data_IF_391535505143
#
_entry.id   IF_391535505143
#
_cell.length_a   1.000
_cell.length_b   1.000
_cell.length_c   1.000
_cell.angle_alpha   90.00
_cell.angle_beta   90.00
_cell.angle_gamma   90.00
#
_symmetry.space_group_name_H-M   'P 1'
#
loop_
_entity.id
_entity.type
_entity.pdbx_description
1 polymer ?
#
# COMPACT_ATOMS: atom_id res chain seq x y z
N UNK A 1 22.54 42.78 5.41
CA UNK A 1 23.74 43.01 6.29
C UNK A 1 23.56 44.41 7.52
N UNK A 2 22.17 44.28 8.72
CA UNK A 2 21.81 45.18 9.93
C UNK A 2 21.60 44.68 11.19
N UNK A 3 22.16 44.05 11.83
CA UNK A 3 22.57 44.47 13.48
C UNK A 3 21.47 44.37 14.20
N UNK A 4 21.33 43.51 14.88
CA UNK A 4 20.47 42.91 15.69
C UNK A 4 20.18 44.35 17.16
N UNK A 5 19.12 43.94 17.83
CA UNK A 5 18.93 44.47 19.06
C UNK A 5 18.10 43.70 19.95
N UNK A 6 18.95 42.95 21.50
CA UNK A 6 18.71 42.00 22.07
C UNK A 6 18.41 42.88 23.57
N UNK A 7 17.59 42.31 24.61
CA UNK A 7 17.63 42.66 25.83
C UNK A 7 15.64 43.18 26.75
N UNK A 8 15.57 42.80 27.83
CA UNK A 8 15.65 42.17 28.46
C UNK A 8 14.83 41.81 29.59
N UNK A 9 14.91 40.43 29.81
CA UNK A 9 15.07 39.73 31.53
C UNK A 9 13.78 40.37 32.11
N UNK A 10 13.15 40.00 33.29
CA UNK A 10 13.26 39.87 34.63
C UNK A 10 12.50 38.52 34.90
N UNK A 11 13.63 37.88 35.77
CA UNK A 11 13.64 36.42 36.27
C UNK A 11 12.76 36.70 37.81
N UNK A 12 12.47 35.74 38.43
CA UNK A 12 12.21 35.38 39.78
C UNK A 12 12.65 33.63 39.85
N UNK A 13 13.66 33.09 40.71
CA UNK A 13 13.85 32.26 41.33
C UNK A 13 13.24 31.47 42.27
N UNK A 14 12.99 30.11 42.57
CA UNK A 14 12.30 29.67 43.79
C UNK A 14 13.32 28.25 43.96
N UNK A 15 13.46 28.02 45.11
CA UNK A 15 14.73 26.85 45.57
C UNK A 15 13.97 25.48 45.52
N UNK A 16 14.93 25.05 45.23
CA UNK A 16 16.02 23.83 45.97
C UNK A 16 14.57 22.58 46.39
N UNK A 17 15.17 21.24 45.70
CA UNK A 17 14.25 19.79 46.66
C UNK A 17 15.14 18.75 45.89
N UNK A 18 16.28 18.49 46.27
CA UNK A 18 16.96 16.99 46.00
C UNK A 18 15.88 15.62 46.41
N UNK A 19 15.32 14.89 45.62
CA UNK A 19 15.32 13.06 46.10
C UNK A 19 15.40 12.54 45.15
N UNK A 20 16.61 12.19 45.80
CA UNK A 20 17.50 10.65 45.05
C UNK A 20 16.09 9.32 45.46
N UNK A 21 16.26 8.85 44.61
CA UNK A 21 15.11 7.80 44.84
C UNK A 21 15.56 6.84 43.39
N UNK A 22 16.37 6.01 43.64
CA UNK A 22 16.13 4.31 43.19
C UNK A 22 15.92 4.43 41.40
N UNK A 23 17.06 4.03 40.79
CA UNK A 23 17.32 3.48 39.52
C UNK A 23 16.99 2.24 39.68
N UNK A 24 15.55 1.81 39.92
CA UNK A 24 15.39 0.54 39.66
C UNK A 24 15.13 -0.24 38.25
N UNK A 25 16.22 -0.42 38.00
CA UNK A 25 16.65 -1.02 36.43
C UNK A 25 15.37 -2.00 36.25
N UNK A 26 14.12 -1.83 35.68
CA UNK A 26 13.31 -2.75 34.89
C UNK A 26 13.99 -3.24 33.68
N UNK A 27 14.52 -4.24 33.70
CA UNK A 27 14.82 -5.08 32.32
C UNK A 27 13.40 -5.58 32.06
N UNK A 28 13.35 -4.58 30.74
CA UNK A 28 12.23 -4.83 29.73
C UNK A 28 12.83 -5.85 28.96
N UNK A 29 12.68 -7.10 29.48
CA UNK A 29 12.98 -8.27 28.00
C UNK A 29 11.60 -8.37 27.01
N UNK A 30 12.41 -7.61 26.41
CA UNK A 30 11.80 -7.43 24.82
C UNK A 30 11.52 -8.66 24.52
N UNK A 31 11.00 -9.90 25.05
CA UNK A 31 10.42 -10.83 24.32
C UNK A 31 10.29 -11.02 22.42
N UNK A 32 11.24 -10.24 21.94
CA UNK A 32 10.96 -10.40 20.32
C UNK A 32 10.49 -11.97 19.82
N UNK A 33 9.16 -11.99 19.56
CA UNK A 33 8.66 -13.18 19.13
C UNK A 33 9.10 -12.92 17.67
N UNK A 34 10.53 -13.97 17.29
CA UNK A 34 10.86 -14.25 16.26
C UNK A 34 9.83 -14.98 15.34
N UNK A 35 8.59 -14.10 14.75
CA UNK A 35 7.98 -14.54 14.03
C UNK A 35 9.32 -15.47 12.76
N UNK A 36 8.59 -16.68 13.23
CA UNK A 36 9.30 -18.12 11.90
C UNK A 36 8.79 -17.32 10.32
N UNK A 37 10.09 -17.07 10.26
CA UNK A 37 9.89 -16.10 8.39
C UNK A 37 9.48 -17.21 7.63
N UNK A 38 8.31 -17.33 6.91
CA UNK A 38 7.92 -18.72 6.06
C UNK A 38 8.94 -19.26 4.89
N UNK A 39 9.14 -20.36 4.96
CA UNK A 39 10.25 -20.75 3.95
C UNK A 39 9.87 -20.34 2.52
N UNK A 40 10.47 -19.26 2.08
CA UNK A 40 10.73 -18.47 0.84
C UNK A 40 11.46 -19.35 0.17
N UNK A 41 11.60 -20.48 0.31
CA UNK A 41 12.68 -21.43 -0.73
C UNK A 41 11.43 -21.66 -1.97
N UNK A 42 10.20 -21.76 -1.43
CA UNK A 42 9.50 -22.09 -2.72
C UNK A 42 8.42 -20.99 -3.27
N UNK A 43 8.91 -19.81 -3.04
CA UNK A 43 8.42 -18.75 -3.98
C UNK A 43 8.70 -19.08 -5.30
N UNK A 44 7.49 -18.73 -6.32
CA UNK A 44 7.59 -18.41 -8.17
C UNK A 44 7.34 -17.32 -8.47
N UNK A 45 8.26 -16.39 -9.03
CA UNK A 45 7.67 -15.13 -10.24
C UNK A 45 7.01 -15.37 -10.97
N UNK A 46 6.28 -14.94 -11.16
CA UNK A 46 5.54 -15.29 -12.84
C UNK A 46 4.91 -13.14 -13.02
N UNK A 47 4.97 -13.81 -14.35
CA UNK A 47 4.77 -12.31 -15.14
C UNK A 47 3.56 -12.69 -16.12
N UNK A 48 2.51 -11.90 -16.07
CA UNK A 48 1.37 -11.58 -16.77
C UNK A 48 1.49 -11.29 -18.18
N UNK A 49 0.74 -12.07 -19.45
CA UNK A 49 0.87 -10.96 -20.67
C UNK A 49 0.54 -9.57 -20.54
N UNK A 50 1.71 -8.45 -21.50
CA UNK A 50 1.47 -7.17 -21.71
C UNK A 50 -0.22 -7.02 -21.72
N UNK A 51 -0.18 -6.13 -21.70
CA UNK A 51 -2.21 -5.45 -21.50
C UNK A 51 -2.17 -5.03 -22.87
N UNK A 52 -3.32 -4.60 -23.66
CA UNK A 52 -3.87 -3.57 -24.79
C UNK A 52 -4.24 -2.69 -23.72
N UNK A 53 -3.66 -1.37 -24.63
CA UNK A 53 -3.99 0.03 -23.68
C UNK A 53 -5.77 0.03 -23.37
N UNK A 54 -5.26 0.66 -22.18
CA UNK A 54 -6.04 0.99 -21.12
C UNK A 54 -6.63 -0.29 -20.18
N UNK A 55 -6.17 -1.84 -20.88
CA UNK A 55 -6.62 -2.97 -19.76
C UNK A 55 -5.93 -3.42 -18.84
N UNK A 56 -6.26 -4.43 -18.11
CA UNK A 56 -6.16 -4.64 -17.30
C UNK A 56 -5.14 -5.62 -17.99
N UNK A 57 -3.26 -5.84 -17.37
CA UNK A 57 -2.64 -6.93 -16.99
C UNK A 57 -3.02 -8.33 -15.55
N UNK A 58 -3.38 -9.50 -16.19
CA UNK A 58 -3.26 -10.42 -14.74
C UNK A 58 -2.27 -11.51 -14.99
N UNK A 59 -1.03 -11.18 -13.90
CA UNK A 59 -0.18 -12.80 -13.44
C UNK A 59 -0.51 -13.47 -12.72
N UNK A 60 -1.11 -14.66 -13.61
CA UNK A 60 -1.95 -15.65 -12.45
C UNK A 60 -0.72 -16.50 -11.96
N UNK A 61 -1.06 -16.85 -10.82
CA UNK A 61 -0.56 -17.79 -10.40
C UNK A 61 -0.38 -19.18 -10.71
N UNK A 62 0.67 -20.22 -10.81
CA UNK A 62 0.32 -21.68 -11.31
C UNK A 62 -0.61 -22.17 -10.07
N UNK A 63 -1.02 -23.63 -11.18
CA UNK A 63 -1.43 -24.57 -10.23
C UNK A 63 -1.13 -25.27 -8.83
N UNK A 64 -2.13 -25.05 -7.28
CA UNK A 64 -1.56 -25.45 -6.19
C UNK A 64 -0.87 -24.04 -5.75
N UNK A 65 -0.61 -22.63 -6.16
CA UNK A 65 -0.12 -21.79 -5.52
C UNK A 65 -1.03 -20.82 -5.72
N UNK A 66 -0.73 -19.33 -4.80
CA UNK A 66 -1.83 -18.05 -4.62
C UNK A 66 -0.94 -17.53 -4.10
N UNK A 67 -1.06 -15.81 -4.58
CA UNK A 67 -0.12 -14.83 -4.47
C UNK A 67 -0.13 -14.37 -2.83
N UNK A 68 1.37 -14.32 -3.24
CA UNK A 68 1.55 -13.62 -1.81
C UNK A 68 2.14 -11.91 -1.50
N UNK A 69 2.54 -11.59 -2.76
CA UNK A 69 2.57 -10.41 -2.95
C UNK A 69 2.72 -10.03 -5.04
N UNK A 70 2.65 -9.09 -5.35
CA UNK A 70 2.94 -8.61 -6.73
C UNK A 70 3.05 -6.74 -6.62
N UNK A 71 2.87 -6.42 -7.67
CA UNK A 71 3.15 -5.23 -8.77
C UNK A 71 3.29 -5.65 -10.50
N UNK A 72 3.88 -4.56 -10.68
CA UNK A 72 3.81 -4.23 -12.30
C UNK A 72 4.85 -3.47 -12.97
N UNK A 73 5.16 -3.33 -14.31
CA UNK A 73 6.17 -2.44 -15.14
C UNK A 73 5.06 -2.01 -15.99
N UNK A 74 5.28 -0.63 -16.50
CA UNK A 74 4.82 0.02 -17.36
C UNK A 74 5.34 -0.92 -18.97
N UNK A 75 4.50 -0.88 -19.86
CA UNK A 75 5.03 -1.50 -21.24
C UNK A 75 4.95 -0.13 -22.24
N UNK A 76 3.81 0.72 -21.99
CA UNK A 76 3.81 2.03 -22.48
C UNK A 76 3.00 2.77 -21.28
N UNK A 77 3.29 4.36 -21.58
CA UNK A 77 2.77 4.94 -20.93
C UNK A 77 2.44 6.32 -22.01
N UNK A 78 1.03 6.86 -21.87
CA UNK A 78 0.78 7.92 -22.45
C UNK A 78 1.66 8.87 -21.80
N UNK A 79 1.94 10.16 -22.88
CA UNK A 79 2.27 11.57 -22.55
C UNK A 79 1.47 12.18 -23.21
N UNK A 80 1.78 13.54 -22.49
CA UNK A 80 1.44 14.61 -23.28
C UNK A 80 2.18 15.44 -24.92
N UNK A 81 1.82 16.38 -25.74
CA UNK A 81 2.17 16.77 -26.92
C UNK A 81 4.12 17.23 -26.40
N UNK A 82 3.69 17.68 -25.33
CA UNK A 82 5.26 17.96 -24.25
C UNK A 82 6.09 16.69 -23.95
N UNK A 83 5.94 15.78 -23.88
CA UNK A 83 6.43 14.59 -23.64
C UNK A 83 6.68 14.20 -21.83
N UNK A 84 5.67 14.88 -21.10
CA UNK A 84 5.36 14.50 -19.84
C UNK A 84 4.60 13.71 -19.74
N UNK A 85 4.51 12.27 -18.48
CA UNK A 85 3.70 11.53 -18.25
C UNK A 85 2.33 11.90 -18.09
N UNK A 86 1.51 11.18 -18.59
CA UNK A 86 -0.17 11.36 -19.02
C UNK A 86 -1.03 10.20 -18.55
N UNK A 87 -0.76 9.02 -17.62
CA UNK A 87 -0.99 8.02 -17.71
C UNK A 87 -0.96 7.66 -15.82
N UNK A 88 -2.05 7.15 -15.54
CA UNK A 88 -1.81 6.63 -14.16
C UNK A 88 -2.15 4.94 -13.58
N UNK A 89 -2.14 5.11 -12.72
CA UNK A 89 -2.37 3.23 -12.28
C UNK A 89 -3.40 3.43 -11.59
N UNK A 90 -4.58 2.30 -12.32
CA UNK A 90 -5.93 2.21 -12.20
C UNK A 90 -6.21 1.31 -11.01
N UNK A 91 -4.54 0.00 -11.24
CA UNK A 91 -4.88 -1.24 -9.99
C UNK A 91 -3.38 -1.16 -10.20
N UNK A 92 -3.18 -1.73 -8.98
CA UNK A 92 -2.27 -2.80 -8.56
C UNK A 92 -2.78 -3.37 -7.06
N UNK A 93 -3.10 -4.86 -6.96
CA UNK A 93 -3.51 -5.85 -6.27
C UNK A 93 -3.52 -6.89 -6.90
N UNK A 94 -3.92 -7.94 -5.44
CA UNK A 94 -4.29 -9.21 -5.42
C UNK A 94 -5.66 -9.30 -5.90
N UNK A 95 -5.36 -10.27 -7.28
CA UNK A 95 -7.06 -10.87 -7.24
C UNK A 95 -7.43 -11.51 -6.24
N UNK A 96 -9.19 -11.22 -6.10
CA UNK A 96 -10.11 -11.53 -5.03
C UNK A 96 -10.06 -13.09 -4.96
N UNK A 97 -9.84 -13.75 -5.85
CA UNK A 97 -9.53 -15.55 -5.23
C UNK A 97 -7.83 -15.88 -5.04
N UNK A 98 -6.70 -14.75 -5.21
CA UNK A 98 -5.67 -14.92 -4.74
C UNK A 98 -5.57 -15.51 -5.43
N UNK A 99 -5.19 -16.16 -6.54
CA UNK A 99 -4.86 -16.79 -8.05
C UNK A 99 -3.83 -15.77 -8.73
N UNK A 100 -3.49 -14.40 -8.08
CA UNK A 100 -2.56 -13.58 -9.00
C UNK A 100 -2.89 -12.30 -8.74
N UNK A 101 -2.18 -11.59 -9.40
CA UNK A 101 -1.84 -10.19 -9.39
C UNK A 101 -2.24 -9.76 -10.28
N UNK A 102 -3.45 -8.39 -10.56
CA UNK A 102 -3.40 -7.59 -11.53
C UNK A 102 -3.25 -5.99 -11.42
N UNK A 103 -2.81 -5.78 -12.31
CA UNK A 103 -2.64 -4.48 -12.68
C UNK A 103 -3.33 -3.52 -13.80
N UNK A 104 -3.47 -2.53 -13.72
CA UNK A 104 -4.15 -1.39 -14.68
C UNK A 104 -3.45 -0.42 -15.02
N UNK A 105 -3.60 -0.11 -16.20
CA UNK A 105 -3.42 1.85 -16.35
C UNK A 105 -4.16 2.32 -17.32
N UNK A 106 -4.91 3.60 -16.89
CA UNK A 106 -5.95 4.14 -17.64
C UNK A 106 -6.05 3.99 -19.07
N UNK A 107 -4.62 4.11 -19.82
CA UNK A 107 -4.65 4.40 -21.10
C UNK A 107 -3.38 3.33 -21.68
N UNK A 108 -2.27 3.12 -20.75
CA UNK A 108 -1.53 2.97 -21.13
C UNK A 108 -1.17 1.07 -21.56
N UNK A 109 -0.38 0.64 -21.48
CA UNK A 109 0.00 -1.12 -21.45
C UNK A 109 0.92 -0.91 -20.35
N UNK A 110 0.40 -2.06 -19.19
CA UNK A 110 0.90 -2.74 -18.27
C UNK A 110 1.19 -4.41 -18.26
N UNK A 111 1.94 -4.44 -17.58
CA UNK A 111 2.24 -5.69 -17.37
C UNK A 111 2.48 -6.44 -15.96
N UNK A 112 1.52 -7.10 -15.43
CA UNK A 112 1.72 -7.39 -14.17
C UNK A 112 2.58 -8.41 -14.08
N UNK A 113 2.99 -9.07 -12.45
CA UNK A 113 3.50 -9.84 -11.90
C UNK A 113 3.20 -10.03 -10.44
N UNK A 114 3.89 -11.11 -10.68
CA UNK A 114 2.83 -11.92 -8.88
C UNK A 114 4.18 -12.59 -8.63
N UNK A 115 4.44 -12.69 -6.79
CA UNK A 115 5.05 -13.89 -6.38
C UNK A 115 4.23 -14.57 -5.34
N UNK A 116 4.05 -15.89 -5.92
CA UNK A 116 3.27 -17.24 -5.76
C UNK A 116 3.91 -18.18 -4.90
N UNK A 117 3.05 -18.62 -4.00
CA UNK A 117 4.08 -19.45 -2.57
C UNK A 117 2.54 -20.56 -3.09
N UNK A 118 3.29 -21.39 -1.95
CA UNK A 118 2.19 -22.66 -2.03
C UNK A 118 1.12 -22.23 -1.30
N UNK A 119 -0.47 -22.88 -1.53
CA UNK A 119 -0.93 -22.13 -1.29
C UNK A 119 -1.88 -22.30 0.78
N UNK A 120 -1.00 -23.43 0.94
CA UNK A 120 -0.98 -23.63 2.85
C UNK A 120 -0.03 -22.47 3.41
N UNK A 121 0.73 -21.96 2.50
CA UNK A 121 1.40 -20.43 2.73
C UNK A 121 0.74 -19.46 2.41
N UNK A 122 0.25 -19.34 1.74
CA UNK A 122 -0.23 -17.72 1.38
C UNK A 122 -0.84 -17.15 2.03
N UNK A 123 -1.31 -15.68 1.97
CA UNK A 123 -1.73 -15.15 2.83
C UNK A 123 -3.55 -15.27 2.48
N UNK A 124 -4.18 -14.69 2.90
CA UNK A 124 -5.82 -14.91 2.61
C UNK A 124 -6.05 -13.20 1.94
N UNK A 125 -6.51 -13.61 0.80
CA UNK A 125 -6.94 -12.09 0.35
C UNK A 125 -8.14 -11.48 0.84
N UNK A 126 -8.38 -10.25 1.31
CA UNK A 126 -9.83 -10.00 2.02
C UNK A 126 -9.79 -8.31 0.99
N UNK A 127 -11.09 -8.28 0.41
CA UNK A 127 -11.71 -7.41 -0.58
C UNK A 127 -12.58 -6.11 0.36
N UNK A 128 -12.01 -4.80 0.37
CA UNK A 128 -12.71 -3.84 1.13
C UNK A 128 -14.36 -3.55 0.34
N UNK A 129 -14.85 -2.40 0.70
CA UNK A 129 -15.87 -1.84 0.70
C UNK A 129 -15.69 -1.16 -0.56
N UNK A 130 -16.26 -0.73 -1.61
CA UNK A 130 -15.59 0.58 -2.74
C UNK A 130 -16.20 1.64 -1.95
N UNK A 131 -15.49 2.51 -1.73
CA UNK A 131 -15.55 3.83 -1.52
C UNK A 131 -16.28 4.55 -1.83
N UNK A 132 -16.83 5.72 -0.70
CA UNK A 132 -17.64 6.76 -1.77
C UNK A 132 -16.45 7.57 -2.30
N UNK A 133 -17.13 8.84 -2.94
CA UNK A 133 -15.74 10.04 -3.38
C UNK A 133 -15.40 10.87 -2.15
N UNK A 134 -14.10 10.84 -2.54
CA UNK A 134 -13.36 11.53 -1.70
C UNK A 134 -13.08 11.04 -0.50
N UNK A 135 -13.28 8.86 -0.27
CA UNK A 135 -13.28 8.34 1.23
C UNK A 135 -12.59 7.31 0.99
N UNK A 136 -12.14 6.74 1.98
CA UNK A 136 -11.10 5.28 2.12
C UNK A 136 -11.94 4.14 1.99
N UNK A 137 -11.84 3.65 1.51
CA UNK A 137 -11.65 1.96 0.99
C UNK A 137 -10.84 1.45 2.17
N UNK A 138 -11.48 0.70 2.87
CA UNK A 138 -10.85 -0.22 4.45
C UNK A 138 -11.10 -1.85 3.90
N UNK A 139 -10.00 -2.87 3.69
CA UNK A 139 -9.67 -4.20 3.66
C UNK A 139 -9.42 -4.54 5.25
N UNK A 140 -10.48 -5.31 5.98
CA UNK A 140 -10.39 -5.02 7.30
C UNK A 140 -9.96 -7.00 7.16
N UNK A 141 -8.64 -7.27 7.85
CA UNK A 141 -8.09 -8.66 8.03
C UNK A 141 -9.18 -8.84 9.01
N UNK A 142 -8.97 -10.65 8.88
CA UNK A 142 -10.10 -11.47 10.38
C UNK A 142 -9.59 -11.01 11.96
N UNK A 143 -9.89 -11.52 12.45
CA UNK A 143 -9.77 -11.52 13.51
C UNK A 143 -8.77 -12.53 13.66
N UNK A 144 -7.37 -11.95 14.53
CA UNK A 144 -6.40 -12.63 14.87
C UNK A 144 -5.46 -12.60 13.86
N UNK A 145 -5.16 -12.02 12.62
CA UNK A 145 -4.61 -12.47 11.54
C UNK A 145 -4.00 -10.63 11.23
N UNK A 146 -2.58 -10.10 10.49
CA UNK A 146 -2.44 -9.01 10.16
C UNK A 146 -2.41 -9.00 8.63
N UNK A 147 -2.39 -7.80 8.17
CA UNK A 147 -1.75 -7.22 6.71
C UNK A 147 -0.31 -7.36 7.00
N UNK A 148 0.19 -8.15 6.01
CA UNK A 148 1.56 -8.18 5.20
C UNK A 148 1.76 -7.60 4.03
N UNK A 149 -0.10 -7.15 3.47
CA UNK A 149 0.40 -6.50 2.41
C UNK A 149 -0.81 -6.05 1.62
N UNK A 150 -1.29 -5.33 0.29
CA UNK A 150 -2.15 -5.10 -0.08
C UNK A 150 -2.36 -4.02 -1.30
N UNK A 151 -2.97 -3.89 -1.80
CA UNK A 151 -3.10 -3.12 -3.04
C UNK A 151 -4.64 -2.20 -3.40
N UNK A 152 -5.09 -1.64 -4.17
CA UNK A 152 -6.28 -1.42 -4.73
C UNK A 152 -6.26 -1.62 -6.01
N UNK A 153 -7.66 -1.36 -6.24
CA UNK A 153 -8.39 -0.82 -7.19
C UNK A 153 -9.55 0.27 -7.77
N UNK A 154 -9.03 1.47 -8.19
CA UNK A 154 -9.95 2.56 -8.79
C UNK A 154 -10.70 1.98 -9.36
N UNK A 155 -12.16 2.60 -8.91
CA UNK A 155 -13.46 2.12 -9.54
C UNK A 155 -14.02 2.88 -10.15
N UNK A 156 -13.78 4.52 -10.47
CA UNK A 156 -14.34 5.25 -10.84
C UNK A 156 -13.50 6.49 -11.05
N UNK A 157 -12.80 7.34 -12.11
CA UNK A 157 -11.81 8.18 -12.46
C UNK A 157 -12.31 9.40 -13.00
N UNK A 158 -12.23 10.65 -13.18
CA UNK A 158 -12.12 11.82 -13.49
C UNK A 158 -11.13 12.14 -14.41
N UNK A 159 -11.42 12.36 -15.71
CA UNK A 159 -10.78 12.81 -16.67
C UNK A 159 -10.84 14.52 -17.18
N UNK A 160 -10.03 14.96 -17.50
CA UNK A 160 -10.28 16.02 -17.86
C UNK A 160 -10.70 16.31 -20.13
N UNK A 161 -11.37 17.44 -20.58
CA UNK A 161 -12.00 16.93 -22.04
C UNK A 161 -10.94 16.46 -22.84
N UNK A 162 -9.28 16.34 -22.69
CA UNK A 162 -8.63 15.88 -23.28
C UNK A 162 -8.13 14.55 -23.10
N UNK A 163 -9.06 13.77 -21.98
CA UNK A 163 -8.67 12.38 -21.59
C UNK A 163 -7.82 12.52 -20.18
N UNK A 164 -7.57 13.82 -19.21
CA UNK A 164 -6.64 13.61 -18.56
C UNK A 164 -7.33 13.26 -17.23
N UNK A 165 -6.13 12.49 -16.63
CA UNK A 165 -6.42 11.87 -15.37
C UNK A 165 -6.17 13.60 -14.45
N UNK A 166 -7.50 13.65 -13.93
CA UNK A 166 -7.33 14.72 -12.81
C UNK A 166 -7.44 14.02 -11.24
N UNK A 167 -7.29 12.67 -11.57
CA UNK A 167 -7.31 11.73 -10.42
C UNK A 167 -6.68 11.09 -10.23
N UNK A 168 -5.92 10.34 -9.23
CA UNK A 168 -4.81 9.70 -8.34
C UNK A 168 -5.40 8.63 -7.22
N UNK A 169 -4.69 7.40 -7.37
CA UNK A 169 -4.68 7.01 -5.82
C UNK A 169 -3.60 7.57 -4.93
N UNK A 170 -3.85 8.20 -4.23
CA UNK A 170 -2.98 9.13 -3.52
C UNK A 170 -2.87 8.36 -1.78
N UNK A 171 -3.22 7.07 -1.69
CA UNK A 171 -2.67 6.19 -0.23
C UNK A 171 -3.35 4.85 -0.98
N UNK A 172 -2.13 4.13 -0.71
CA UNK A 172 -2.35 2.53 -1.02
C UNK A 172 -1.78 2.14 0.41
N UNK A 173 -1.94 1.79 1.63
CA UNK A 173 -1.00 1.45 2.70
C UNK A 173 -1.69 0.53 3.76
N UNK A 174 -1.02 -0.02 4.83
CA UNK A 174 -1.59 -0.74 5.94
C UNK A 174 -2.52 0.38 6.41
N UNK A 175 -3.68 -0.41 7.07
CA UNK A 175 -4.19 0.79 8.26
C UNK A 175 -3.04 0.42 9.56
N UNK A 176 -3.35 1.82 10.13
CA UNK A 176 -2.23 1.90 11.50
C UNK A 176 -2.00 0.83 12.02
N UNK A 177 -2.81 0.18 12.48
CA UNK A 177 -3.01 -1.53 13.74
C UNK A 177 -2.16 -2.46 13.11
N UNK A 178 -2.03 -2.65 11.47
CA UNK A 178 -1.90 -3.48 10.57
C UNK A 178 -2.91 -4.22 10.58
N UNK A 179 -4.15 -4.40 11.14
CA UNK A 179 -5.65 -4.69 11.17
C UNK A 179 -6.12 -5.05 9.31
N UNK A 180 -5.18 -5.10 8.48
CA UNK A 180 -6.01 -4.69 6.96
C UNK A 180 -5.15 -3.71 6.80
N UNK A 181 -5.58 -3.15 5.18
CA UNK A 181 -4.98 -2.14 4.25
C UNK A 181 -5.94 -1.63 3.80
N UNK A 182 -5.87 0.24 3.97
CA UNK A 182 -6.87 0.83 3.13
C UNK A 182 -5.91 1.70 1.73
N UNK A 183 -7.41 2.04 1.23
CA UNK A 183 -6.86 2.99 -0.29
C UNK A 183 -7.79 4.25 -0.14
N UNK A 184 -6.82 5.27 -0.93
CA UNK A 184 -7.74 6.65 -0.82
C UNK A 184 -7.49 6.70 -2.98
N UNK A 185 -8.46 7.59 -2.93
CA UNK A 185 -8.29 7.85 -4.12
C UNK A 185 -8.86 9.74 -3.99
N UNK A 186 -8.21 10.64 -4.76
CA UNK A 186 -8.07 11.87 -4.68
C UNK A 186 -9.94 12.62 -4.94
N UNK A 187 -10.72 11.97 -5.97
CA UNK A 187 -12.10 12.80 -5.95
C UNK A 187 -12.43 11.56 -6.13
N UNK A 188 -12.01 10.33 -6.91
CA UNK A 188 -12.57 9.06 -7.35
C UNK A 188 -13.45 7.91 -6.36
N UNK A 189 -13.55 6.44 -7.01
CA UNK A 189 -14.15 5.70 -5.56
C UNK A 189 -13.32 4.64 -6.10
N UNK A 190 -12.44 4.09 -4.60
CA UNK A 190 -11.27 2.89 -4.35
C UNK A 190 -11.91 1.66 -3.81
N UNK A 191 -11.24 0.69 -4.04
CA UNK A 191 -11.15 -0.59 -3.12
C UNK A 191 -9.96 -0.99 -2.86
N UNK A 192 -10.07 -0.82 -1.47
CA UNK A 192 -8.54 -1.62 -0.86
C UNK A 192 -8.56 -3.03 -0.95
N UNK A 193 -7.45 -3.82 -0.94
CA UNK A 193 -7.43 -5.21 -1.02
C UNK A 193 -6.45 -5.11 -0.19
N UNK A 194 -6.05 -6.90 0.70
CA UNK A 194 -5.88 -6.82 1.99
C UNK A 194 -5.32 -8.50 1.70
N UNK A 195 -3.81 -8.40 2.42
CA UNK A 195 -3.11 -10.03 2.03
C UNK A 195 -2.93 -9.95 3.63
N UNK A 196 -3.98 -11.21 3.92
CA UNK A 196 -4.01 -11.37 5.79
C UNK A 196 -3.06 -12.60 6.29
N UNK A 197 -2.15 -12.54 7.28
CA UNK A 197 -1.92 -14.36 7.58
C UNK A 197 -2.01 -13.92 8.83
#
# INVERSE_FOLDING_TARGET
MKNHRLAAVVAAAGLVGASAVAVGGLSTASAQATAAAAPVSRARTVVGPASEPGEPSVAHCPEGMRVLNGGYNTAAFSQSNGGEPYDGVQADAPLSDGKGWFAGLMTGRVQARAVCVPQDEAPRVVVGPTSGEHADSDAHCPEGTDAVGGGYYAQSWYKNGWGESQDAVTASAPLAGGKGWYARQFAGKVQARALCI
#
